data_IF_028286355854
#
_entry.id   IF_028286355854
#
_cell.length_a   1.000
_cell.length_b   1.000
_cell.length_c   1.000
_cell.angle_alpha   90.00
_cell.angle_beta   90.00
_cell.angle_gamma   90.00
#
_symmetry.space_group_name_H-M   'P 1'
#
loop_
_entity.id
_entity.type
_entity.pdbx_description
1 polymer ?
#
# COMPACT_ATOMS: atom_id res chain seq x y z
N UNK A 1 33.80 -3.02 9.36
CA UNK A 1 32.19 -2.63 8.46
C UNK A 1 31.88 -3.88 8.24
N UNK A 2 30.13 -3.41 8.74
CA UNK A 2 29.61 -4.51 8.72
C UNK A 2 28.96 -4.77 7.48
N UNK A 3 29.18 -6.72 7.21
CA UNK A 3 28.71 -6.78 5.49
C UNK A 3 27.44 -5.88 5.57
N UNK A 4 27.59 -5.97 4.01
CA UNK A 4 26.22 -5.26 3.21
C UNK A 4 25.55 -6.66 2.80
N UNK A 5 24.39 -5.93 3.15
CA UNK A 5 23.26 -7.39 2.89
C UNK A 5 22.54 -6.86 1.59
N UNK A 6 22.62 -7.42 0.59
CA UNK A 6 21.64 -7.46 -0.92
C UNK A 6 20.41 -8.27 -0.49
N UNK A 7 19.13 -7.90 -0.60
CA UNK A 7 17.84 -8.62 -0.22
C UNK A 7 17.39 -8.01 -1.89
N UNK A 8 16.49 -9.56 -2.42
CA UNK A 8 15.62 -9.44 -3.54
C UNK A 8 14.15 -9.74 -3.30
N UNK A 9 13.47 -8.82 -3.05
CA UNK A 9 11.73 -8.47 -3.20
C UNK A 9 11.47 -8.99 -4.21
N UNK A 10 10.05 -9.25 -3.72
CA UNK A 10 9.19 -10.20 -5.34
C UNK A 10 8.00 -9.99 -4.59
N UNK A 11 7.34 -9.18 -5.39
CA UNK A 11 5.84 -8.84 -5.07
C UNK A 11 5.33 -8.99 -6.51
N UNK A 12 3.79 -9.79 -5.89
CA UNK A 12 2.93 -10.46 -6.87
C UNK A 12 2.10 -10.52 -6.53
N UNK A 13 1.08 -9.89 -5.11
CA UNK A 13 -0.23 -10.04 -4.45
C UNK A 13 -1.40 -9.48 -5.30
N UNK A 14 -0.98 -8.70 -6.61
CA UNK A 14 -2.57 -7.83 -7.09
C UNK A 14 -1.91 -7.90 -8.17
N UNK A 15 -1.78 -7.30 -8.90
CA UNK A 15 -1.72 -6.74 -10.49
C UNK A 15 -0.61 -6.33 -10.82
N UNK A 16 0.62 -6.49 -10.53
CA UNK A 16 1.90 -5.67 -10.71
C UNK A 16 2.61 -7.20 -9.99
N UNK A 17 3.33 -7.17 -11.09
CA UNK A 17 4.22 -8.17 -10.89
C UNK A 17 5.57 -7.28 -11.11
N UNK A 18 6.73 -7.53 -9.49
CA UNK A 18 7.70 -6.84 -9.37
C UNK A 18 8.76 -7.50 -8.63
N UNK A 19 9.84 -6.75 -9.05
CA UNK A 19 10.76 -7.84 -9.22
C UNK A 19 12.11 -6.09 -8.22
N UNK A 20 12.84 -6.23 -6.97
CA UNK A 20 13.93 -5.26 -6.51
C UNK A 20 15.02 -5.50 -5.87
N UNK A 21 15.75 -4.99 -6.24
CA UNK A 21 17.06 -5.65 -5.25
C UNK A 21 17.18 -4.33 -4.57
N UNK A 22 17.61 -4.34 -3.40
CA UNK A 22 17.51 -3.84 -2.34
C UNK A 22 18.52 -3.86 -1.67
N UNK A 23 19.75 -2.92 -0.88
CA UNK A 23 21.13 -2.82 -0.09
C UNK A 23 20.89 -2.38 0.89
N UNK A 24 20.61 -3.01 2.35
CA UNK A 24 20.59 -2.70 3.57
C UNK A 24 19.43 -1.97 4.21
N UNK A 25 18.36 -2.45 3.44
CA UNK A 25 16.92 -2.25 3.31
C UNK A 25 16.32 -1.12 3.34
N UNK A 26 16.90 0.03 2.42
CA UNK A 26 17.34 1.09 1.94
C UNK A 26 17.03 1.73 0.95
N UNK A 27 18.79 1.19 0.32
CA UNK A 27 19.12 2.05 -1.17
C UNK A 27 18.48 0.68 -2.07
N UNK A 28 17.75 1.50 -3.15
CA UNK A 28 17.45 0.69 -4.14
C UNK A 28 17.84 0.69 -5.31
N UNK A 29 18.92 -0.50 -5.51
CA UNK A 29 19.84 -0.45 -6.46
C UNK A 29 18.83 -0.84 -7.87
N UNK A 30 17.54 -1.71 -7.92
CA UNK A 30 16.69 -1.48 -8.66
C UNK A 30 15.20 -1.81 -8.28
N UNK A 31 14.15 -1.50 -8.86
CA UNK A 31 12.91 -1.68 -8.91
C UNK A 31 12.38 -2.06 -10.00
N UNK A 32 11.84 -2.71 -10.77
CA UNK A 32 10.88 -3.23 -11.74
C UNK A 32 9.92 -3.86 -11.67
N UNK A 33 8.60 -2.92 -11.93
CA UNK A 33 7.55 -2.97 -12.47
C UNK A 33 6.79 -3.17 -13.45
N UNK A 34 6.16 -4.65 -13.77
CA UNK A 34 4.97 -5.02 -14.70
C UNK A 34 4.28 -4.57 -14.16
N UNK A 35 3.53 -3.74 -14.51
CA UNK A 35 1.80 -3.41 -14.49
C UNK A 35 1.15 -4.04 -15.39
N UNK A 36 -0.35 -4.71 -14.52
CA UNK A 36 -1.15 -5.06 -15.09
C UNK A 36 -2.70 -4.08 -15.55
N UNK A 37 -2.21 -2.94 -15.06
CA UNK A 37 -3.65 -1.84 -14.95
C UNK A 37 -4.41 -2.02 -16.36
N UNK A 38 -3.48 -1.78 -17.57
CA UNK A 38 -3.91 -1.65 -18.65
C UNK A 38 -4.89 -3.04 -19.44
N UNK A 39 -4.51 -3.64 -18.77
CA UNK A 39 -5.67 -5.03 -18.98
C UNK A 39 -6.71 -5.17 -18.02
N UNK A 40 -6.51 -5.26 -16.45
CA UNK A 40 -7.36 -4.74 -15.60
C UNK A 40 -9.03 -3.95 -16.39
N UNK A 41 -8.07 -2.24 -16.63
CA UNK A 41 -9.14 -1.20 -16.82
C UNK A 41 -10.43 -1.79 -18.38
N UNK A 42 -9.70 -3.01 -18.67
CA UNK A 42 -11.34 -3.25 -19.67
C UNK A 42 -12.09 -3.97 -19.29
N UNK A 43 -11.96 -4.71 -18.20
CA UNK A 43 -12.61 -5.50 -17.11
C UNK A 43 -13.09 -4.57 -16.06
N UNK A 44 -13.21 -3.12 -16.17
CA UNK A 44 -13.38 -2.32 -14.86
C UNK A 44 -12.71 -2.78 -13.15
N UNK A 45 -11.96 -3.44 -13.30
CA UNK A 45 -11.18 -4.02 -12.22
C UNK A 45 -10.34 -4.99 -12.35
N UNK A 46 -9.71 -5.64 -11.19
CA UNK A 46 -8.84 -6.83 -11.53
C UNK A 46 -9.96 -7.96 -11.10
N UNK A 47 -9.38 -8.70 -12.26
CA UNK A 47 -9.93 -10.17 -12.55
C UNK A 47 -8.30 -11.28 -11.80
N UNK A 48 -8.76 -12.02 -10.73
CA UNK A 48 -7.79 -12.58 -10.20
C UNK A 48 -7.02 -13.82 -10.90
N UNK A 49 -8.07 -14.37 -12.07
CA UNK A 49 -7.51 -15.77 -12.63
C UNK A 49 -6.42 -14.97 -13.81
N UNK A 50 -6.77 -13.75 -14.40
CA UNK A 50 -6.24 -13.01 -14.93
C UNK A 50 -4.84 -12.83 -14.55
N UNK A 51 -4.73 -11.61 -13.44
CA UNK A 51 -3.98 -11.49 -12.65
C UNK A 51 -2.76 -12.67 -12.65
N UNK A 52 -3.06 -14.09 -12.20
CA UNK A 52 -2.16 -14.75 -12.01
C UNK A 52 -1.39 -15.47 -12.98
N UNK A 53 -2.14 -15.16 -14.27
CA UNK A 53 -1.37 -15.84 -15.67
C UNK A 53 -0.46 -15.05 -15.98
N UNK A 54 -0.90 -13.57 -15.96
CA UNK A 54 -0.08 -12.74 -16.03
C UNK A 54 1.44 -12.81 -15.21
N UNK A 55 1.53 -13.13 -14.20
CA UNK A 55 2.56 -12.97 -13.13
C UNK A 55 3.48 -13.89 -13.44
N UNK A 56 2.91 -14.94 -13.82
CA UNK A 56 3.36 -16.50 -14.54
C UNK A 56 4.39 -16.07 -15.55
N UNK A 57 3.54 -15.57 -16.64
CA UNK A 57 4.14 -15.02 -17.95
C UNK A 57 5.90 -13.59 -17.37
N UNK A 58 5.21 -12.94 -16.58
CA UNK A 58 6.35 -11.88 -16.08
C UNK A 58 7.67 -12.40 -15.68
N UNK A 59 7.21 -13.17 -13.99
CA UNK A 59 8.25 -12.75 -13.47
C UNK A 59 9.70 -13.23 -13.44
N UNK A 60 10.08 -14.48 -14.06
CA UNK A 60 11.32 -14.45 -14.72
C UNK A 60 11.97 -13.24 -15.71
N UNK A 61 11.18 -12.52 -16.34
CA UNK A 61 11.89 -11.83 -17.25
C UNK A 61 12.02 -10.44 -16.51
N UNK A 62 10.98 -10.14 -15.56
CA UNK A 62 11.12 -9.27 -14.43
C UNK A 62 12.05 -9.22 -13.40
N UNK A 63 12.73 -10.46 -12.94
CA UNK A 63 13.75 -10.77 -12.33
C UNK A 63 15.08 -10.83 -13.04
N UNK A 64 15.46 -10.99 -14.21
CA UNK A 64 16.20 -10.88 -14.86
C UNK A 64 16.74 -9.35 -14.64
N UNK A 65 15.92 -8.71 -15.46
CA UNK A 65 15.58 -7.08 -15.84
C UNK A 65 16.27 -6.36 -14.29
N UNK A 66 15.61 -6.80 -12.79
CA UNK A 66 15.88 -6.30 -11.70
C UNK A 66 17.37 -6.32 -11.71
N UNK A 67 18.58 -7.69 -11.68
CA UNK A 67 19.63 -8.12 -11.45
C UNK A 67 20.41 -7.31 -12.58
N UNK A 68 19.52 -7.01 -13.71
CA UNK A 68 20.82 -6.61 -14.92
C UNK A 68 20.82 -4.91 -14.87
N UNK A 69 19.72 -3.99 -14.30
CA UNK A 69 19.60 -2.72 -14.04
C UNK A 69 20.07 -2.64 -12.48
N UNK A 70 20.27 -3.89 -11.62
CA UNK A 70 21.49 -3.43 -10.18
C UNK A 70 22.82 -3.84 -10.46
N UNK A 71 23.00 -4.18 -11.65
CA UNK A 71 24.37 -4.32 -12.45
C UNK A 71 25.09 -5.94 -11.22
N UNK A 72 24.07 -6.55 -10.82
CA UNK A 72 24.43 -8.26 -9.60
C UNK A 72 24.30 -9.27 -10.47
N UNK A 73 24.55 -10.57 -10.06
CA UNK A 73 24.16 -11.91 -9.92
C UNK A 73 23.48 -12.47 -9.10
N UNK A 74 22.54 -13.64 -9.13
CA UNK A 74 21.91 -14.39 -8.10
C UNK A 74 23.07 -14.45 -7.31
N UNK A 75 24.35 -14.83 -7.24
CA UNK A 75 25.80 -15.14 -5.92
C UNK A 75 25.01 -13.75 -5.07
N UNK A 76 25.30 -12.82 -5.37
CA UNK A 76 25.57 -11.73 -5.07
C UNK A 76 24.23 -11.60 -4.07
N UNK A 77 22.74 -12.08 -4.12
CA UNK A 77 22.21 -12.14 -3.27
C UNK A 77 21.91 -12.30 -1.65
N UNK A 78 22.04 -11.71 -0.59
CA UNK A 78 21.78 -12.73 0.69
C UNK A 78 20.58 -13.40 1.41
N UNK A 79 19.57 -12.58 0.56
CA UNK A 79 18.02 -13.18 1.28
C UNK A 79 17.06 -12.51 -0.03
N UNK A 80 16.51 -13.79 0.07
CA UNK A 80 15.08 -13.54 -0.76
C UNK A 80 13.59 -13.05 -0.13
N UNK A 81 13.03 -12.23 -0.49
CA UNK A 81 11.91 -11.64 0.37
C UNK A 81 10.96 -11.42 -0.60
N UNK A 82 9.91 -12.32 -0.46
CA UNK A 82 8.67 -12.87 -1.01
C UNK A 82 7.25 -12.06 -0.17
N UNK A 83 6.26 -11.36 -1.07
CA UNK A 83 5.53 -11.55 -0.31
C UNK A 83 4.63 -12.57 -0.55
N UNK A 84 3.99 -12.74 1.29
CA UNK A 84 2.81 -13.87 0.94
C UNK A 84 1.65 -13.70 1.25
N UNK A 85 1.66 -12.22 1.51
CA UNK A 85 -0.04 -12.11 2.50
C UNK A 85 0.20 -10.91 2.49
N UNK A 86 -1.17 -10.25 2.98
CA UNK A 86 -2.62 -10.47 2.44
C UNK A 86 -2.58 -10.22 0.78
N UNK A 87 -3.50 -10.57 -0.12
CA UNK A 87 -3.49 -10.21 -1.24
C UNK A 87 -3.98 -12.05 -1.93
N UNK A 88 -4.24 -11.66 -3.40
CA UNK A 88 -5.33 -12.73 -4.25
C UNK A 88 -4.35 -14.25 -4.39
N UNK A 89 -4.79 -15.11 -3.57
CA UNK A 89 -4.21 -16.27 -3.03
C UNK A 89 -3.61 -16.57 -4.79
N UNK A 90 -4.08 -17.11 -5.97
CA UNK A 90 -3.29 -17.32 -7.05
C UNK A 90 -2.03 -16.41 -7.58
N UNK A 91 -2.35 -14.96 -7.28
CA UNK A 91 -1.03 -13.98 -7.78
C UNK A 91 -0.09 -13.74 -6.46
N UNK A 92 -0.33 -14.17 -5.24
CA UNK A 92 0.53 -14.33 -4.49
C UNK A 92 1.49 -15.91 -4.81
N UNK A 93 0.58 -16.96 -4.63
CA UNK A 93 0.97 -18.27 -5.27
C UNK A 93 2.06 -17.85 -6.33
N UNK A 94 2.14 -17.69 -7.20
CA UNK A 94 3.02 -17.29 -8.56
C UNK A 94 4.46 -16.67 -7.55
N UNK A 95 4.50 -15.50 -6.96
CA UNK A 95 5.65 -14.85 -6.38
C UNK A 95 6.49 -15.71 -5.40
N UNK A 96 5.50 -15.95 -4.38
CA UNK A 96 5.94 -17.11 -3.23
C UNK A 96 6.74 -18.29 -4.12
N UNK A 97 6.20 -19.01 -5.04
CA UNK A 97 7.09 -20.17 -5.28
C UNK A 97 8.10 -19.79 -5.96
N UNK A 98 8.03 -18.73 -7.12
CA UNK A 98 9.70 -18.52 -7.33
C UNK A 98 10.21 -18.48 -6.70
N UNK A 99 10.20 -17.42 -5.57
CA UNK A 99 10.54 -17.09 -4.10
C UNK A 99 11.57 -18.44 -3.95
N UNK A 100 10.52 -18.93 -3.61
CA UNK A 100 10.88 -20.89 -2.89
C UNK A 100 11.86 -21.25 -3.52
N UNK A 101 11.55 -21.39 -5.40
CA UNK A 101 12.78 -22.50 -5.81
C UNK A 101 14.25 -21.50 -6.03
N UNK A 102 13.86 -20.28 -6.05
CA UNK A 102 15.32 -19.56 -6.14
C UNK A 102 15.89 -19.58 -5.16
N UNK A 103 15.72 -19.53 -3.81
CA UNK A 103 15.94 -20.12 -2.41
C UNK A 103 16.53 -20.85 -1.87
N UNK A 104 16.02 -22.39 -2.58
CA UNK A 104 16.55 -23.28 -2.54
C UNK A 104 17.95 -23.72 -3.55
N UNK A 105 17.36 -23.24 -4.98
CA UNK A 105 18.45 -23.44 -5.73
C UNK A 105 19.66 -22.74 -5.67
N UNK A 106 19.84 -21.45 -5.42
CA UNK A 106 20.49 -20.60 -4.26
C UNK A 106 21.46 -21.16 -3.27
N UNK A 107 20.53 -21.83 -2.41
CA UNK A 107 21.07 -21.87 -0.71
C UNK A 107 20.76 -20.78 -0.04
N UNK A 108 20.30 -20.22 -0.07
CA UNK A 108 19.94 -18.20 0.27
C UNK A 108 18.60 -18.62 1.65
N UNK A 109 18.79 -17.48 2.71
CA UNK A 109 17.20 -17.58 3.38
C UNK A 109 16.27 -17.30 2.62
N UNK A 110 15.23 -17.86 3.31
CA UNK A 110 13.83 -16.84 2.60
C UNK A 110 13.31 -16.08 3.62
N UNK A 111 12.59 -15.20 3.67
CA UNK A 111 11.92 -13.99 4.51
C UNK A 111 10.89 -14.02 3.70
N UNK A 112 9.58 -14.21 3.98
CA UNK A 112 8.29 -14.16 3.70
C UNK A 112 7.60 -12.96 4.56
N UNK A 113 6.85 -12.20 3.45
CA UNK A 113 6.84 -10.30 3.81
C UNK A 113 5.34 -10.23 3.97
N UNK A 114 4.77 -9.54 5.11
CA UNK A 114 3.47 -8.87 5.08
C UNK A 114 3.30 -7.50 4.13
N UNK A 115 2.18 -8.00 3.05
CA UNK A 115 2.28 -7.05 1.86
C UNK A 115 2.31 -5.26 2.59
N UNK A 116 0.90 -5.42 3.83
CA UNK A 116 1.04 -4.31 4.80
C UNK A 116 2.51 -3.62 5.17
N UNK A 117 3.46 -4.49 5.69
CA UNK A 117 4.27 -4.08 6.37
C UNK A 117 5.24 -3.75 5.55
N UNK A 118 5.22 -3.89 4.04
CA UNK A 118 6.12 -3.48 2.59
C UNK A 118 5.65 -2.21 2.55
N UNK A 119 4.39 -1.78 2.70
CA UNK A 119 3.99 -0.52 2.29
C UNK A 119 4.67 0.27 3.43
N UNK A 120 4.74 0.00 4.28
CA UNK A 120 4.93 0.82 5.93
C UNK A 120 6.55 0.68 5.74
N UNK A 121 7.66 -0.06 5.01
CA UNK A 121 8.99 -0.04 4.59
C UNK A 121 9.15 0.43 3.62
N UNK A 122 8.09 1.35 2.68
CA UNK A 122 8.21 2.21 1.46
C UNK A 122 9.23 4.01 2.51
N UNK A 123 8.68 3.87 3.40
CA UNK A 123 8.94 5.20 3.99
C UNK A 123 10.47 5.29 4.79
N UNK A 124 10.97 3.60 4.88
CA UNK A 124 12.53 3.75 5.27
C UNK A 124 13.26 4.41 3.77
N UNK A 125 12.90 3.87 2.71
CA UNK A 125 13.60 3.85 1.60
C UNK A 125 13.47 5.50 1.02
N UNK A 126 12.56 5.97 1.63
CA UNK A 126 12.41 7.60 1.35
C UNK A 126 13.16 8.50 2.24
N UNK A 127 13.05 8.02 3.53
CA UNK A 127 13.64 8.52 4.56
C UNK A 127 14.42 8.08 5.33
N UNK A 128 15.60 7.80 5.45
CA UNK A 128 16.88 7.11 5.42
C UNK A 128 16.66 7.19 7.13
N UNK A 129 16.17 8.30 8.05
CA UNK A 129 16.52 9.27 8.85
C UNK A 129 15.04 8.41 9.74
N UNK A 130 13.57 7.85 9.06
CA UNK A 130 12.64 7.62 9.80
C UNK A 130 13.03 5.89 10.81
N UNK A 131 12.91 6.19 12.03
CA UNK A 131 13.08 5.19 12.58
C UNK A 131 11.49 4.78 13.88
N UNK A 132 11.52 3.59 14.01
CA UNK A 132 10.49 3.83 15.09
C UNK A 132 10.69 3.79 16.47
N UNK A 133 9.41 4.51 17.23
CA UNK A 133 8.39 3.94 17.33
C UNK A 133 7.63 5.65 16.22
N UNK A 134 6.21 5.38 15.29
CA UNK A 134 5.34 6.08 14.68
C UNK A 134 4.04 5.37 14.63
N UNK A 135 3.18 6.36 13.86
CA UNK A 135 1.89 5.90 14.00
C UNK A 135 1.88 5.83 12.22
N UNK A 136 1.40 4.91 11.52
CA UNK A 136 1.54 4.59 10.44
C UNK A 136 0.14 4.29 9.96
N UNK A 137 -0.62 5.75 8.87
CA UNK A 137 -1.92 5.65 8.50
C UNK A 137 -1.73 4.52 6.82
N UNK A 138 -2.51 3.47 7.37
CA UNK A 138 -2.51 2.39 6.08
C UNK A 138 -3.42 2.98 5.07
N UNK A 139 -3.18 3.07 3.58
CA UNK A 139 -4.53 3.51 3.14
C UNK A 139 -3.82 3.39 1.54
N UNK A 140 -5.20 1.74 1.43
CA UNK A 140 -5.03 1.13 -0.19
C UNK A 140 -6.39 0.50 -0.50
N UNK A 141 -6.20 -0.20 -1.38
CA UNK A 141 -7.74 -0.59 -2.29
C UNK A 141 -7.94 -1.29 -1.29
N UNK A 142 -7.07 -2.41 -0.74
CA UNK A 142 -7.86 -3.46 0.50
C UNK A 142 -7.99 -3.51 1.78
N UNK A 143 -7.17 -1.77 2.14
CA UNK A 143 -7.10 -1.78 3.55
C UNK A 143 -6.93 -0.55 4.14
N UNK A 144 -7.57 -0.20 5.07
CA UNK A 144 -7.91 1.34 5.93
C UNK A 144 -6.90 1.14 7.75
N UNK A 145 -6.04 1.44 7.77
CA UNK A 145 -5.45 1.01 9.05
C UNK A 145 -4.49 2.24 9.84
N UNK A 146 -4.87 2.80 11.01
CA UNK A 146 -4.13 3.46 11.59
C UNK A 146 -3.28 2.36 12.69
N UNK A 147 -2.03 2.73 12.22
CA UNK A 147 -1.34 1.13 13.26
C UNK A 147 0.14 1.89 13.45
N UNK A 148 0.00 1.88 14.65
CA UNK A 148 1.45 2.04 16.25
C UNK A 148 2.81 1.04 15.45
N UNK A 149 3.87 1.59 14.68
CA UNK A 149 4.68 0.99 14.37
C UNK A 149 5.27 0.72 15.62
N UNK A 150 5.71 0.09 16.64
CA UNK A 150 6.75 -0.02 17.69
C UNK A 150 8.04 -0.25 16.98
N UNK A 151 8.37 -0.99 16.52
CA UNK A 151 9.83 -1.73 15.95
C UNK A 151 9.62 -2.04 14.17
N UNK A 152 10.88 -1.72 13.71
CA UNK A 152 10.79 -2.79 12.30
C UNK A 152 9.93 -3.82 12.12
N UNK A 153 9.59 -4.62 12.97
CA UNK A 153 8.66 -5.79 12.75
C UNK A 153 7.71 -5.87 14.03
N UNK A 154 7.39 -4.90 15.03
CA UNK A 154 6.56 -4.87 15.74
C UNK A 154 4.89 -3.61 15.56
N UNK A 155 4.26 -4.11 15.35
CA UNK A 155 2.87 -3.50 14.83
C UNK A 155 1.82 -3.92 16.19
N UNK A 156 0.61 -2.62 16.45
CA UNK A 156 -0.25 -2.69 16.72
C UNK A 156 -1.44 -1.95 15.98
N UNK A 157 -2.35 -2.65 15.33
CA UNK A 157 -3.43 -2.16 14.87
C UNK A 157 -4.31 -1.59 15.63
N UNK A 158 -4.37 -0.08 15.90
CA UNK A 158 -5.05 0.62 16.46
C UNK A 158 -6.75 1.01 15.87
N UNK A 159 -6.74 1.11 14.86
CA UNK A 159 -8.32 1.72 14.23
C UNK A 159 -7.88 0.87 12.67
N UNK A 160 -8.90 -0.02 12.20
CA UNK A 160 -9.45 0.02 11.22
C UNK A 160 -10.75 0.00 10.13
N UNK A 161 -10.70 -0.19 9.04
CA UNK A 161 -12.18 0.10 8.65
C UNK A 161 -13.21 -1.39 8.86
N UNK A 162 -14.41 -0.91 9.05
CA UNK A 162 -15.11 -1.77 9.34
C UNK A 162 -15.79 -2.73 8.11
N UNK A 163 -15.76 -1.72 6.70
CA UNK A 163 -16.41 -1.92 5.54
C UNK A 163 -15.80 -2.29 4.23
N UNK A 164 -15.57 -0.89 3.86
CA UNK A 164 -14.87 -0.60 2.30
C UNK A 164 -13.41 0.06 2.55
N UNK A 165 -12.20 -0.56 2.43
CA UNK A 165 -11.25 0.24 2.24
C UNK A 165 -11.36 1.47 1.44
N UNK A 166 -10.89 2.80 1.90
CA UNK A 166 -10.45 3.79 1.55
C UNK A 166 -10.59 3.73 0.13
N UNK A 167 -9.21 3.00 -0.54
CA UNK A 167 -9.19 3.21 -2.13
C UNK A 167 -10.42 2.43 -2.63
N UNK A 168 -10.99 1.31 -1.77
CA UNK A 168 -12.36 0.58 -2.67
C UNK A 168 -13.11 1.59 -2.96
N UNK A 169 -13.65 2.51 -1.73
CA UNK A 169 -14.36 3.71 -1.91
C UNK A 169 -14.56 4.56 -3.07
N UNK A 170 -12.99 5.07 -3.22
CA UNK A 170 -12.48 6.09 -4.26
C UNK A 170 -12.96 5.61 -5.62
N UNK A 171 -12.70 3.90 -5.98
CA UNK A 171 -12.65 3.06 -7.03
C UNK A 171 -14.16 2.97 -7.32
N UNK A 172 -15.17 2.87 -6.36
CA UNK A 172 -16.36 2.22 -6.94
C UNK A 172 -17.28 3.82 -7.13
N UNK A 173 -16.87 4.82 -6.17
CA UNK A 173 -17.32 6.60 -6.71
C UNK A 173 -16.48 6.49 -7.90
N UNK A 174 -15.39 6.60 -8.73
CA UNK A 174 -14.80 6.73 -9.99
C UNK A 174 -16.21 6.07 -11.01
N UNK A 175 -16.15 4.88 -10.82
CA UNK A 175 -17.17 4.07 -11.67
C UNK A 175 -18.16 4.46 -11.95
N UNK A 176 -18.97 5.14 -10.85
CA UNK A 176 -20.27 5.65 -10.81
C UNK A 176 -20.50 6.94 -11.90
N UNK A 177 -19.45 7.54 -11.40
CA UNK A 177 -19.34 9.37 -12.30
C UNK A 177 -18.57 8.79 -13.59
N UNK A 178 -18.69 7.61 -13.95
CA UNK A 178 -18.14 7.38 -15.42
C UNK A 178 -16.49 7.38 -15.54
N UNK A 179 -15.44 7.89 -14.43
CA UNK A 179 -14.40 7.84 -14.70
C UNK A 179 -13.79 6.83 -14.83
N UNK A 180 -13.94 5.45 -14.44
CA UNK A 180 -13.32 4.13 -14.99
C UNK A 180 -12.55 4.01 -13.63
N UNK A 181 -11.47 2.80 -14.23
CA UNK A 181 -10.47 2.35 -13.36
C UNK A 181 -9.16 3.07 -13.56
N UNK A 182 -8.12 2.64 -12.79
CA UNK A 182 -7.84 3.25 -11.23
C UNK A 182 -8.97 4.32 -11.11
N UNK A 183 -9.70 4.31 -10.17
CA UNK A 183 -10.88 5.31 -9.74
C UNK A 183 -9.84 6.69 -9.00
N UNK A 184 -8.89 6.17 -7.77
CA UNK A 184 -8.70 7.53 -7.03
C UNK A 184 -7.74 8.37 -7.69
N UNK A 185 -6.54 7.96 -8.80
CA UNK A 185 -6.06 9.36 -9.47
C UNK A 185 -7.06 9.69 -10.69
N UNK A 186 -8.28 9.38 -10.78
CA UNK A 186 -9.10 10.26 -11.54
C UNK A 186 -10.08 11.17 -10.80
N UNK A 187 -10.33 10.57 -9.98
CA UNK A 187 -10.88 11.27 -8.75
C UNK A 187 -10.39 12.46 -7.88
N UNK A 188 -9.01 12.30 -7.57
CA UNK A 188 -8.54 13.60 -7.20
C UNK A 188 -7.92 14.33 -8.64
N UNK A 189 -7.68 13.57 -9.85
CA UNK A 189 -7.98 15.07 -10.56
C UNK A 189 -9.04 15.45 -11.38
N UNK A 190 -9.99 14.97 -11.17
CA UNK A 190 -11.00 15.90 -11.52
C UNK A 190 -11.60 16.78 -10.23
N UNK A 191 -11.34 16.15 -8.87
CA UNK A 191 -11.91 17.26 -7.95
C UNK A 191 -11.03 18.56 -7.75
N UNK A 192 -9.55 18.76 -8.22
CA UNK A 192 -9.08 19.85 -8.61
C UNK A 192 -9.91 21.16 -9.28
N UNK A 193 -10.61 20.59 -10.38
CA UNK A 193 -11.73 21.39 -10.98
C UNK A 193 -13.11 21.74 -10.08
N UNK A 194 -13.38 20.91 -9.15
CA UNK A 194 -14.56 21.13 -8.39
C UNK A 194 -14.53 22.05 -6.86
N UNK A 195 -15.30 22.14 -6.54
CA UNK A 195 -15.77 23.02 -5.40
C UNK A 195 -16.17 22.24 -4.17
N UNK A 196 -16.22 21.99 -3.04
CA UNK A 196 -16.85 21.22 -1.93
C UNK A 196 -17.43 21.51 -1.18
N UNK A 197 -18.59 21.81 -2.12
CA UNK A 197 -19.77 22.30 -1.64
C UNK A 197 -21.07 21.47 -1.59
N UNK A 198 -21.07 19.99 -1.89
CA UNK A 198 -21.99 19.44 -1.38
C UNK A 198 -21.97 18.31 0.04
N UNK A 199 -23.21 18.41 0.89
CA UNK A 199 -22.79 18.08 2.04
C UNK A 199 -22.87 16.19 1.95
N UNK A 200 -22.04 15.77 2.44
CA UNK A 200 -22.33 14.46 2.40
C UNK A 200 -22.44 13.39 4.10
N UNK A 201 -23.07 12.76 4.56
CA UNK A 201 -23.21 11.97 5.87
C UNK A 201 -21.22 11.77 6.48
N UNK A 202 -21.46 12.01 7.59
CA UNK A 202 -20.40 11.70 7.89
C UNK A 202 -20.50 10.35 9.08
N UNK A 203 -19.69 8.98 8.78
CA UNK A 203 -20.23 7.81 9.97
C UNK A 203 -19.91 8.52 11.47
N UNK A 204 -20.47 8.06 12.38
CA UNK A 204 -20.27 8.27 13.21
C UNK A 204 -20.39 7.14 14.34
N UNK A 205 -19.13 6.68 15.34
CA UNK A 205 -19.52 5.07 15.90
C UNK A 205 -19.65 5.82 17.56
N UNK A 206 -20.24 4.68 17.96
CA UNK A 206 -20.75 5.15 19.41
C UNK A 206 -19.79 4.66 20.29
N UNK A 207 -19.41 5.40 21.06
CA UNK A 207 -17.94 5.09 21.97
C UNK A 207 -16.57 5.64 21.22
N UNK A 208 -15.53 5.09 22.27
CA UNK A 208 -14.20 5.66 22.05
C UNK A 208 -13.29 4.42 20.67
N UNK A 209 -13.69 5.07 19.68
CA UNK A 209 -12.93 4.08 18.70
C UNK A 209 -12.37 5.03 17.30
N UNK A 210 -10.94 4.27 17.35
CA UNK A 210 -10.28 4.49 15.73
C UNK A 210 -10.62 3.75 14.32
N UNK A 211 -11.89 3.06 14.46
CA UNK A 211 -12.12 2.38 13.01
C UNK A 211 -12.90 3.31 12.39
N UNK A 212 -12.87 2.67 10.94
CA UNK A 212 -13.59 3.52 9.76
C UNK A 212 -14.35 2.95 9.32
N UNK A 213 -15.34 3.61 8.54
CA UNK A 213 -16.15 3.75 7.73
C UNK A 213 -16.40 4.10 6.42
N UNK A 214 -16.11 4.12 5.57
CA UNK A 214 -16.49 4.66 3.94
C UNK A 214 -17.52 4.11 3.20
N UNK A 215 -18.58 2.98 3.27
CA UNK A 215 -19.39 2.53 2.91
C UNK A 215 -20.63 3.31 2.45
N UNK A 216 -20.78 4.23 4.10
CA UNK A 216 -22.22 5.13 3.83
C UNK A 216 -21.78 6.42 3.52
N UNK A 217 -20.70 6.86 3.15
CA UNK A 217 -20.28 8.23 2.59
C UNK A 217 -20.55 7.80 0.84
N UNK A 218 -19.61 6.40 0.53
CA UNK A 218 -20.07 6.09 -1.34
C UNK A 218 -21.29 5.82 -1.60
N UNK A 219 -22.22 5.53 -0.39
CA UNK A 219 -23.82 5.12 -0.84
C UNK A 219 -24.28 6.65 -1.04
N UNK A 220 -23.98 7.36 -0.17
CA UNK A 220 -24.56 8.75 -0.19
C UNK A 220 -24.47 9.39 -1.98
N UNK A 221 -22.70 8.97 -2.11
CA UNK A 221 -22.47 10.13 -3.52
C UNK A 221 -23.31 8.90 -4.64
N UNK A 222 -23.18 7.65 -4.61
CA UNK A 222 -24.07 6.83 -6.05
C UNK A 222 -25.53 7.34 -5.48
N UNK A 223 -26.25 7.62 -4.80
CA UNK A 223 -27.21 7.84 -4.65
C UNK A 223 -27.51 9.40 -4.90
N UNK A 224 -26.82 10.17 -4.68
CA UNK A 224 -27.22 11.58 -5.30
C UNK A 224 -26.81 11.82 -6.45
N UNK A 225 -26.23 11.15 -6.85
CA UNK A 225 -25.69 10.74 -8.68
C UNK A 225 -27.00 10.38 -9.77
N UNK A 226 -27.34 9.41 -8.63
CA UNK A 226 -28.40 8.43 -9.50
C UNK A 226 -29.73 9.39 -9.11
N UNK A 227 -30.14 10.32 -8.52
CA UNK A 227 -31.05 11.54 -8.01
C UNK A 227 -30.58 12.23 -9.21
N UNK A 228 -30.04 12.91 -9.04
CA UNK A 228 -29.49 14.19 -9.72
C UNK A 228 -28.60 13.79 -10.89
N UNK A 229 -28.27 13.20 -12.15
CA UNK A 229 -27.77 12.88 -13.09
C UNK A 229 -26.95 13.55 -13.64
N UNK A 230 -27.75 15.11 -13.47
CA UNK A 230 -26.80 16.17 -13.99
C UNK A 230 -26.04 16.80 -12.71
N UNK A 231 -25.91 16.43 -11.96
CA UNK A 231 -24.48 17.05 -10.87
C UNK A 231 -23.37 17.31 -10.84
N UNK A 232 -22.88 18.26 -11.09
CA UNK A 232 -21.51 18.69 -10.91
C UNK A 232 -20.30 17.55 -11.03
N UNK A 233 -20.25 16.74 -11.38
CA UNK A 233 -18.81 15.99 -11.06
C UNK A 233 -17.41 16.01 -10.48
N UNK A 234 -17.14 17.24 -10.52
CA UNK A 234 -15.79 17.45 -10.13
C UNK A 234 -16.36 18.11 -8.47
N UNK A 235 -17.76 18.98 -8.23
CA UNK A 235 -17.68 19.40 -7.21
C UNK A 235 -18.33 17.86 -6.09
N UNK A 236 -18.77 16.80 -6.92
CA UNK A 236 -19.30 15.59 -6.49
C UNK A 236 -17.56 15.01 -5.75
N UNK A 237 -17.06 15.11 -6.59
CA UNK A 237 -15.09 14.32 -6.54
C UNK A 237 -15.11 14.93 -5.40
N UNK A 238 -14.85 16.47 -5.32
CA UNK A 238 -13.83 17.62 -4.39
C UNK A 238 -14.72 17.61 -2.95
N UNK A 239 -15.99 16.96 -2.92
CA UNK A 239 -16.46 16.76 -1.79
C UNK A 239 -16.66 15.64 -1.33
N UNK A 240 -16.91 14.24 -1.79
CA UNK A 240 -16.37 12.88 -1.60
C UNK A 240 -14.98 13.04 -0.93
N UNK A 241 -13.71 13.34 -1.65
CA UNK A 241 -12.14 13.82 -1.38
C UNK A 241 -12.38 14.37 0.22
N UNK A 242 -13.01 15.26 -0.06
CA UNK A 242 -12.59 15.89 1.45
C UNK A 242 -13.56 15.80 2.43
N UNK A 243 -14.86 15.35 2.71
CA UNK A 243 -15.38 14.17 3.93
C UNK A 243 -14.62 12.82 3.82
N UNK A 244 -14.08 11.78 2.96
CA UNK A 244 -13.04 11.09 3.71
C UNK A 244 -11.87 11.40 3.98
N UNK A 245 -10.94 12.26 3.57
CA UNK A 245 -9.98 12.84 4.21
C UNK A 245 -10.07 13.32 5.58
N UNK A 246 -11.35 14.39 6.09
CA UNK A 246 -12.20 14.86 7.30
C UNK A 246 -12.06 13.48 8.44
N UNK A 247 -12.44 12.72 8.09
CA UNK A 247 -12.62 11.42 8.79
C UNK A 247 -11.57 10.33 9.02
N UNK A 248 -10.62 10.31 8.29
CA UNK A 248 -9.21 10.00 8.28
C UNK A 248 -8.73 11.02 9.93
N UNK A 249 -8.49 12.32 9.34
CA UNK A 249 -7.52 13.18 9.83
C UNK A 249 -8.63 12.93 11.73
N UNK A 250 -9.59 13.23 11.52
CA UNK A 250 -10.20 12.99 13.29
C UNK A 250 -9.65 11.73 13.95
N UNK A 251 -9.63 10.66 13.43
CA UNK A 251 -9.41 9.40 13.81
C UNK A 251 -7.45 9.48 14.42
N UNK A 252 -6.81 9.91 13.12
CA UNK A 252 -5.46 10.13 13.52
C UNK A 252 -5.07 11.13 14.66
N UNK A 253 -5.85 12.58 14.42
CA UNK A 253 -5.47 13.01 15.77
C UNK A 253 -6.21 12.57 17.01
N UNK A 254 -7.22 11.77 17.30
CA UNK A 254 -7.30 10.85 17.85
C UNK A 254 -6.27 10.04 18.52
N UNK A 255 -5.65 9.65 17.63
CA UNK A 255 -4.60 8.49 17.76
C UNK A 255 -3.57 8.93 18.27
N UNK A 256 -3.02 9.73 17.97
CA UNK A 256 -1.97 10.89 18.58
C UNK A 256 -2.33 11.34 19.56
N UNK A 257 -3.44 11.59 19.89
CA UNK A 257 -3.79 12.06 21.31
C UNK A 257 -3.52 10.79 22.40
N UNK A 258 -3.79 10.14 22.20
CA UNK A 258 -4.16 8.41 22.94
C UNK A 258 -2.04 8.13 23.08
N UNK A 259 -1.49 7.92 21.96
CA UNK A 259 -0.66 7.17 22.20
C UNK A 259 0.81 8.61 22.16
N UNK A 260 0.80 9.97 22.32
CA UNK A 260 1.40 10.64 22.29
C UNK A 260 2.48 10.59 21.47
N UNK A 261 2.36 9.74 20.02
CA UNK A 261 3.35 9.83 19.39
C UNK A 261 3.38 10.91 18.13
N UNK A 262 4.45 11.55 18.06
CA UNK A 262 4.28 12.83 17.34
C UNK A 262 5.12 12.48 15.82
N UNK A 263 5.28 11.61 15.38
CA UNK A 263 5.60 11.14 14.41
C UNK A 263 4.33 10.23 13.51
N UNK A 264 3.94 10.97 12.61
CA UNK A 264 3.26 10.23 11.35
C UNK A 264 3.82 10.04 10.49
N UNK A 265 3.69 8.81 9.32
CA UNK A 265 3.47 8.26 8.31
C UNK A 265 2.55 8.05 7.52
N UNK A 266 2.52 8.27 6.04
CA UNK A 266 1.15 7.59 4.86
C UNK A 266 2.14 6.10 4.66
N UNK A 267 1.31 5.57 4.25
CA UNK A 267 1.39 4.26 3.25
C UNK A 267 0.24 3.84 2.55
N UNK A 268 0.94 3.08 1.05
CA UNK A 268 -0.14 2.56 0.47
C UNK A 268 -0.54 3.30 -0.82
N UNK A 269 -1.36 2.94 -1.63
CA UNK A 269 -1.61 3.83 -2.88
C UNK A 269 -2.14 5.13 -3.13
N UNK A 270 -3.46 5.07 -2.09
CA UNK A 270 -3.89 6.17 -1.80
C UNK A 270 -2.86 7.01 -0.81
N UNK A 271 -2.28 6.73 -0.75
CA UNK A 271 -0.65 7.95 0.28
C UNK A 271 -0.44 9.02 -0.98
N UNK A 272 -0.82 8.51 -2.23
CA UNK A 272 -0.68 9.29 -3.68
C UNK A 272 -1.81 10.32 -4.00
N UNK A 273 -2.54 10.31 -3.29
CA UNK A 273 -3.77 11.68 -3.18
C UNK A 273 -3.05 12.88 -2.98
N UNK A 274 -3.30 13.76 -3.89
CA UNK A 274 -2.42 15.23 -3.31
C UNK A 274 -3.86 15.67 -2.54
N UNK A 275 -4.56 15.68 -2.66
CA UNK A 275 -5.82 16.50 -1.27
C UNK A 275 -5.74 15.76 0.11
N UNK A 276 -5.39 14.36 0.29
CA UNK A 276 -5.05 13.73 1.97
C UNK A 276 -3.37 14.26 1.91
N UNK A 277 -2.35 14.25 1.08
CA UNK A 277 -0.85 14.70 1.56
C UNK A 277 -0.99 16.14 2.06
N UNK A 278 -1.96 16.88 1.41
CA UNK A 278 -1.60 18.38 1.28
C UNK A 278 -2.46 18.39 2.99
N UNK A 279 -3.55 18.20 3.82
CA UNK A 279 -4.59 18.01 4.47
C UNK A 279 -3.16 17.22 5.87
N UNK A 280 -2.72 16.22 5.44
CA UNK A 280 -1.66 15.36 6.54
C UNK A 280 -0.64 16.79 6.53
N UNK A 281 -0.11 17.18 5.65
CA UNK A 281 0.83 18.50 5.82
C UNK A 281 0.77 19.45 7.31
N UNK A 282 -0.71 19.47 7.25
CA UNK A 282 -1.13 20.67 8.59
C UNK A 282 -0.96 20.60 9.45
N UNK A 283 -0.67 19.01 9.97
CA UNK A 283 -0.68 18.47 11.40
C UNK A 283 0.89 18.88 12.02
N UNK A 284 1.65 19.59 10.48
CA UNK A 284 3.12 19.67 11.03
C UNK A 284 3.07 21.12 11.75
N UNK A 285 1.98 22.44 11.73
CA UNK A 285 1.53 23.14 12.70
C UNK A 285 1.77 22.63 14.06
N UNK A 286 0.93 21.65 14.39
CA UNK A 286 0.56 21.53 15.53
C UNK A 286 2.20 20.63 16.61
N UNK A 287 3.40 20.80 15.54
CA UNK A 287 4.38 20.31 16.11
C UNK A 287 4.53 18.59 15.49
N UNK A 288 3.78 17.85 14.98
CA UNK A 288 3.99 16.68 14.50
C UNK A 288 4.77 16.24 13.10
N UNK A 289 5.66 15.63 13.27
CA UNK A 289 6.61 15.68 11.66
C UNK A 289 5.65 14.62 11.01
N UNK A 290 5.54 14.59 10.00
CA UNK A 290 4.62 14.09 8.90
C UNK A 290 6.04 13.20 7.78
N UNK A 291 5.59 12.31 7.32
CA UNK A 291 6.50 11.78 6.40
C UNK A 291 5.27 10.95 5.15
N UNK A 292 5.41 10.86 4.14
CA UNK A 292 4.97 10.76 3.35
C UNK A 292 5.76 9.90 2.05
N UNK A 293 5.55 8.67 1.60
CA UNK A 293 6.90 8.19 0.76
C UNK A 293 6.85 8.93 -1.17
N UNK A 294 7.85 8.83 -1.43
CA UNK A 294 7.88 8.84 -2.90
C UNK A 294 6.58 8.05 -3.29
N UNK A 295 5.95 9.04 -4.50
CA UNK A 295 5.28 8.97 -5.56
C UNK A 295 4.98 7.38 -6.28
N UNK A 296 6.16 7.03 -6.52
CA UNK A 296 6.32 5.81 -7.78
C UNK A 296 6.66 4.78 -6.46
N UNK A 297 6.70 5.14 -5.17
CA UNK A 297 6.74 4.03 -3.67
C UNK A 297 5.69 4.09 -2.88
N UNK A 298 4.62 4.41 -3.53
CA UNK A 298 3.31 4.57 -2.85
C UNK A 298 2.06 3.14 -3.32
N UNK A 299 2.42 2.67 -4.62
CA UNK A 299 1.68 1.41 -5.01
C UNK A 299 2.63 0.01 -5.16
N UNK A 300 1.84 -0.43 -5.00
CA UNK A 300 2.75 -1.96 -4.93
C UNK A 300 3.96 -2.00 -6.10
N UNK A 301 4.72 -2.31 -5.07
CA UNK A 301 6.43 -2.64 -5.59
C UNK A 301 7.42 -3.72 -4.98
N UNK A 302 8.09 -3.93 -5.35
CA UNK A 302 9.43 -4.74 -4.33
C UNK A 302 10.07 -4.58 -3.83
N UNK A 303 10.48 -3.06 -4.16
CA UNK A 303 11.32 -2.34 -3.00
C UNK A 303 11.06 -2.33 -1.90
N UNK A 304 9.70 -2.03 -1.89
CA UNK A 304 8.84 -2.17 -0.20
C UNK A 304 8.66 -3.33 0.49
N UNK A 305 8.82 -4.20 -0.30
CA UNK A 305 9.12 -5.32 0.21
C UNK A 305 10.70 -5.84 0.79
N UNK A 306 11.07 -5.95 0.03
CA UNK A 306 12.94 -6.14 -0.06
C UNK A 306 13.40 -5.26 1.19
N UNK A 307 12.89 -3.81 1.45
CA UNK A 307 13.12 -3.11 2.49
C UNK A 307 12.27 -3.68 3.89
N UNK A 308 11.27 -4.35 4.01
CA UNK A 308 10.80 -4.81 5.14
C UNK A 308 11.71 -6.40 5.31
N UNK A 309 11.80 -7.38 4.17
CA UNK A 309 12.43 -8.52 4.49
C UNK A 309 13.82 -7.89 4.66
N UNK A 310 14.47 -6.79 4.81
CA UNK A 310 15.36 -6.88 5.23
C UNK A 310 15.54 -6.70 6.82
N UNK A 311 14.95 -5.96 7.24
CA UNK A 311 14.58 -5.79 8.80
C UNK A 311 14.08 -6.96 9.53
N UNK A 312 13.23 -7.79 8.73
CA UNK A 312 12.91 -9.11 9.62
C UNK A 312 14.06 -10.57 9.23
N UNK A 313 14.96 -10.19 7.89
CA UNK A 313 16.31 -11.45 8.11
C UNK A 313 17.09 -10.79 9.25
N UNK A 314 17.53 -9.42 9.63
CA UNK A 314 18.31 -8.78 10.88
C UNK A 314 18.00 -9.43 12.05
N UNK A 315 16.16 -8.66 12.16
CA UNK A 315 15.55 -9.96 13.27
C UNK A 315 15.61 -10.91 13.84
N UNK A 316 16.35 -12.25 12.70
CA UNK A 316 15.97 -13.44 12.83
C UNK A 316 14.61 -14.07 12.35
N UNK A 317 13.64 -13.32 12.02
CA UNK A 317 12.16 -13.65 11.42
C UNK A 317 12.40 -14.68 9.65
N UNK A 318 13.52 -16.07 10.29
CA UNK A 318 13.65 -16.72 9.09
C UNK A 318 12.22 -17.17 8.57
N UNK A 319 11.48 -17.77 7.17
CA UNK A 319 11.09 -18.24 6.65
C UNK A 319 11.86 -20.03 6.56
N UNK A 320 10.94 -21.14 6.50
CA UNK A 320 11.37 -22.19 5.44
C UNK A 320 10.14 -22.96 4.46
N UNK A 321 10.40 -23.41 3.63
CA UNK A 321 9.90 -23.94 2.56
C UNK A 321 8.69 -24.28 2.83
N UNK A 322 7.80 -24.78 3.81
CA UNK A 322 6.71 -24.56 4.64
C UNK A 322 5.85 -23.47 3.87
N UNK A 323 6.32 -22.25 4.41
CA UNK A 323 5.48 -21.13 4.06
C UNK A 323 4.74 -21.37 2.90
N UNK A 324 3.62 -20.35 3.06
CA UNK A 324 2.43 -20.88 2.26
C UNK A 324 1.73 -18.84 1.84
N UNK A 325 0.98 -19.10 0.71
CA UNK A 325 0.27 -17.96 0.31
C UNK A 325 -0.98 -18.24 1.63
N UNK A 326 -1.00 -16.45 2.51
CA UNK A 326 -2.17 -16.38 3.30
C UNK A 326 -2.98 -15.21 2.76
N UNK A 327 -4.19 -15.51 2.07
CA UNK A 327 -4.82 -13.82 1.20
C UNK A 327 -5.40 -13.42 2.27
N UNK A 328 -5.64 -13.87 3.66
CA UNK A 328 -6.16 -12.66 4.51
C UNK A 328 -5.47 -12.64 5.38
N UNK A 329 -3.87 -12.41 5.10
CA UNK A 329 -3.37 -12.52 6.50
C UNK A 329 -3.05 -11.08 7.01
N UNK A 330 -3.65 -11.26 8.36
CA UNK A 330 -3.20 -9.88 8.89
C UNK A 330 -1.66 -9.08 9.94
N UNK A 331 -2.14 -7.76 9.47
CA UNK A 331 -0.57 -7.40 10.44
C UNK A 331 -0.41 -8.19 11.79
#
# INVERSE_FOLDING_TARGET
MDKEIITLGIESSCDETSVSVVRNGREVLSNIIDTQIPIHEKYGGVVPEIASRNHIEAISRVTKKALEDANITFEDIDVITPTYGPGLVGALLVGLSYAKALAFALNKPLVGVNHIQGHIAANYITYPELEPPFLCVMMSGGNTQIIHVKTYTEFDVLGKTRDDAIGEAFDKVARVVGLGYPGGPKVDNLAKQGVSNIELPKTHFDGETLDFSFSGIKTAVINLHHKMPDVNKADLCASFQKIVTETLMENVEKAIKITGIQTVALAGGVSANSYIRKEFLRLEKNGIKVFMPDLKLCTDNAAMIASSGYYNYIAGNLSNLNLNAMPNLKL
#
